data_IF_281393422441
#
_entry.id   IF_281393422441
#
_cell.length_a   1.000
_cell.length_b   1.000
_cell.length_c   1.000
_cell.angle_alpha   90.00
_cell.angle_beta   90.00
_cell.angle_gamma   90.00
#
_symmetry.space_group_name_H-M   'P 1'
#
loop_
_entity.id
_entity.type
_entity.pdbx_description
1 polymer ?
#
# COMPACT_ATOMS: atom_id res chain seq x y z
N UNK A 1 -2.18 33.07 3.57
CA UNK A 1 -2.88 31.95 2.13
C UNK A 1 -3.76 31.37 3.15
N UNK A 2 -4.42 30.72 3.04
CA UNK A 2 -5.67 29.62 3.40
C UNK A 2 -5.02 28.49 2.82
N UNK A 3 -4.29 28.01 2.75
CA UNK A 3 -4.68 26.24 2.71
C UNK A 3 -6.03 26.03 2.00
N UNK A 4 -6.42 25.54 1.03
CA UNK A 4 -7.40 24.56 0.86
C UNK A 4 -7.08 23.36 1.50
N UNK A 5 -7.72 23.56 2.83
CA UNK A 5 -8.45 22.10 3.28
C UNK A 5 -9.34 21.23 2.53
N UNK A 6 -8.62 20.34 2.01
CA UNK A 6 -9.72 18.94 1.19
C UNK A 6 -10.18 18.56 2.10
N UNK A 7 -11.01 18.69 2.81
CA UNK A 7 -12.05 17.90 3.74
C UNK A 7 -12.31 16.81 3.38
N UNK A 8 -11.74 16.18 2.55
CA UNK A 8 -12.02 14.74 1.94
C UNK A 8 -10.37 13.73 2.35
N UNK A 9 -10.78 12.82 2.73
CA UNK A 9 -9.86 11.82 3.18
C UNK A 9 -8.43 11.44 1.75
N UNK A 10 -7.97 11.91 1.28
CA UNK A 10 -6.98 11.12 0.19
C UNK A 10 -6.30 9.71 0.64
N UNK A 11 -6.97 8.61 -0.21
CA UNK A 11 -6.31 7.56 0.02
C UNK A 11 -5.32 7.13 -1.43
N UNK A 12 -4.56 6.43 -1.86
CA UNK A 12 -3.56 6.00 -2.78
C UNK A 12 -3.29 4.60 -2.75
N UNK A 13 -3.77 3.47 -3.57
CA UNK A 13 -3.96 2.40 -3.37
C UNK A 13 -2.89 1.77 -4.83
N UNK A 14 -1.94 1.11 -3.86
CA UNK A 14 -0.97 0.38 -4.70
C UNK A 14 -1.13 -1.55 -4.91
N UNK A 15 -1.67 -1.65 -6.06
CA UNK A 15 -1.62 -3.19 -6.01
C UNK A 15 -0.03 -3.52 -7.33
N UNK A 16 0.56 -4.59 -6.40
CA UNK A 16 1.85 -4.70 -7.03
C UNK A 16 2.22 -6.29 -6.59
N UNK A 17 2.73 -6.91 -7.59
CA UNK A 17 3.22 -8.68 -7.38
C UNK A 17 4.35 -8.24 -6.26
N UNK A 18 4.91 -7.35 -5.94
CA UNK A 18 5.97 -7.29 -5.09
C UNK A 18 7.56 -7.31 -5.32
N UNK A 19 7.81 -7.56 -6.85
CA UNK A 19 8.87 -7.37 -7.81
C UNK A 19 9.40 -6.16 -7.79
N UNK A 20 10.14 -5.30 -6.85
CA UNK A 20 10.76 -4.40 -6.95
C UNK A 20 11.90 -4.31 -7.41
N UNK A 21 10.84 -3.71 -8.63
CA UNK A 21 12.17 -3.06 -10.12
C UNK A 21 12.73 -2.14 -9.91
N UNK A 22 13.95 -2.26 -9.74
CA UNK A 22 15.18 -1.21 -9.86
C UNK A 22 14.41 -0.18 -11.42
N UNK A 23 13.96 0.49 -11.06
CA UNK A 23 13.32 1.28 -12.47
C UNK A 23 14.01 2.62 -12.71
N UNK A 24 15.17 1.75 -14.46
CA UNK A 24 16.47 2.91 -14.55
C UNK A 24 15.81 4.05 -15.06
N UNK A 25 15.54 5.15 -14.47
CA UNK A 25 15.76 6.27 -14.99
C UNK A 25 14.22 7.57 -15.11
N UNK A 26 13.94 8.29 -14.65
CA UNK A 26 15.03 9.20 -13.17
C UNK A 26 14.15 8.31 -12.50
N UNK A 27 15.43 7.82 -11.40
CA UNK A 27 15.60 7.21 -10.22
C UNK A 27 14.12 8.04 -9.39
N UNK A 28 13.21 7.67 -9.19
CA UNK A 28 12.02 8.62 -7.91
C UNK A 28 12.67 7.43 -6.71
N UNK A 29 13.41 7.77 -5.47
CA UNK A 29 12.88 6.79 -4.46
C UNK A 29 11.68 6.60 -4.20
N UNK A 30 10.93 5.45 -3.62
CA UNK A 30 9.57 5.10 -4.08
C UNK A 30 9.30 5.72 -2.73
N UNK A 31 10.13 5.47 -1.54
CA UNK A 31 10.68 5.65 -0.78
C UNK A 31 10.30 7.02 -0.13
N UNK A 32 10.63 7.70 -0.74
CA UNK A 32 10.76 9.15 -0.51
C UNK A 32 9.70 10.19 -1.14
N UNK A 33 9.27 9.16 -2.32
CA UNK A 33 7.68 10.08 -2.96
C UNK A 33 6.37 9.70 -2.06
N UNK A 34 6.46 8.46 -1.35
CA UNK A 34 5.37 7.86 -0.30
C UNK A 34 5.81 8.59 0.87
N UNK A 35 6.89 9.23 0.96
CA UNK A 35 7.03 10.16 2.27
C UNK A 35 6.18 11.54 2.04
N UNK A 36 6.88 12.18 1.00
CA UNK A 36 5.82 13.17 0.37
C UNK A 36 4.35 13.33 -0.05
N UNK A 37 3.86 11.92 -0.54
CA UNK A 37 2.77 12.29 -0.31
C UNK A 37 1.96 11.94 0.98
N UNK A 38 2.37 11.26 1.91
CA UNK A 38 1.96 11.13 3.49
C UNK A 38 1.86 12.25 3.96
N UNK A 39 2.91 13.40 3.99
CA UNK A 39 3.32 14.72 4.34
C UNK A 39 2.40 15.16 4.00
N UNK A 40 1.33 15.46 2.44
CA UNK A 40 0.47 15.89 1.85
C UNK A 40 -0.87 15.37 2.25
N UNK A 41 -1.23 14.25 3.35
CA UNK A 41 -2.43 13.87 3.99
C UNK A 41 -2.97 12.83 3.32
N UNK A 42 -2.00 11.94 1.98
CA UNK A 42 -2.33 10.92 1.37
C UNK A 42 -1.89 9.72 2.40
N UNK A 43 -3.27 8.93 2.58
CA UNK A 43 -3.00 7.72 3.16
C UNK A 43 -2.63 6.59 2.19
N UNK A 44 -1.93 5.68 2.21
CA UNK A 44 -1.27 5.07 1.02
C UNK A 44 -1.74 3.38 1.60
N UNK A 45 -2.12 3.06 1.10
CA UNK A 45 -2.55 1.69 1.25
C UNK A 45 -1.53 0.69 0.05
N UNK A 46 -0.78 -0.35 0.83
CA UNK A 46 -0.16 -1.46 -0.03
C UNK A 46 -0.64 -2.93 -0.57
N UNK A 47 -1.32 -3.20 -1.36
CA UNK A 47 -1.67 -4.52 -2.00
C UNK A 47 -0.62 -6.05 -2.49
N UNK A 48 -0.37 -6.60 -1.82
CA UNK A 48 0.90 -7.07 -2.26
C UNK A 48 0.02 -8.63 -2.97
N UNK A 49 0.27 -8.57 -4.06
CA UNK A 49 -0.54 -9.59 -4.67
C UNK A 49 0.59 -10.76 -5.25
N UNK A 50 0.27 -11.77 -5.46
CA UNK A 50 1.25 -13.16 -5.84
C UNK A 50 2.85 -13.28 -5.12
N UNK A 51 3.98 -13.85 -5.29
CA UNK A 51 5.08 -14.13 -5.30
C UNK A 51 5.58 -14.04 -3.42
N UNK A 52 5.25 -12.30 -3.28
CA UNK A 52 5.74 -12.13 -1.99
C UNK A 52 4.42 -12.56 -0.68
N UNK A 53 3.54 -13.14 -1.28
CA UNK A 53 2.25 -13.19 -0.29
C UNK A 53 1.96 -14.42 -0.86
N UNK A 54 1.46 -15.66 0.34
CA UNK A 54 0.76 -16.71 0.39
C UNK A 54 -0.40 -16.78 -0.12
N UNK A 55 -1.32 -17.89 -0.23
CA UNK A 55 -2.67 -17.88 0.15
C UNK A 55 -3.27 -17.78 1.17
N UNK A 56 -2.69 -17.49 2.27
CA UNK A 56 -3.49 -16.91 3.06
C UNK A 56 -3.47 -15.33 3.59
N UNK A 57 -2.55 -14.77 2.79
CA UNK A 57 -2.13 -13.40 2.69
C UNK A 57 -1.19 -12.75 3.72
N UNK A 58 -0.47 -14.15 3.86
CA UNK A 58 0.72 -13.84 5.02
C UNK A 58 2.13 -13.32 4.14
N UNK A 59 3.09 -12.16 4.24
CA UNK A 59 4.16 -12.11 3.52
C UNK A 59 5.10 -12.70 3.71
N UNK A 60 5.73 -13.55 3.18
CA UNK A 60 6.56 -14.55 2.48
C UNK A 60 7.99 -14.21 2.60
N UNK A 61 8.11 -12.74 2.20
CA UNK A 61 9.43 -12.21 1.57
C UNK A 61 9.30 -10.68 2.48
N UNK A 62 10.52 -10.87 3.67
CA UNK A 62 10.55 -9.81 4.84
C UNK A 62 11.20 -8.83 3.69
N UNK A 63 11.82 -8.33 2.70
CA UNK A 63 12.03 -7.61 2.04
C UNK A 63 11.10 -6.79 1.85
N UNK A 64 10.44 -7.48 1.27
CA UNK A 64 9.18 -7.11 0.29
C UNK A 64 7.91 -6.29 1.37
N UNK A 65 7.70 -7.06 2.36
CA UNK A 65 7.33 -6.70 3.26
C UNK A 65 7.32 -5.30 3.79
N UNK A 66 8.93 -5.18 4.08
CA UNK A 66 9.55 -3.96 4.77
C UNK A 66 9.56 -2.70 3.41
N UNK A 67 9.81 -3.02 2.66
CA UNK A 67 9.55 -1.93 1.04
C UNK A 67 8.00 -1.59 1.30
N UNK A 68 7.13 -2.50 1.28
CA UNK A 68 5.98 -1.78 1.54
C UNK A 68 5.34 -1.15 2.97
N UNK A 69 5.73 -2.05 4.07
CA UNK A 69 5.74 -1.03 5.14
C UNK A 69 6.51 0.61 5.55
N UNK A 70 7.66 0.95 4.30
CA UNK A 70 8.14 2.08 4.41
C UNK A 70 7.00 2.71 3.15
N UNK A 71 6.62 2.39 2.39
CA UNK A 71 5.64 3.10 1.50
C UNK A 71 4.21 3.44 1.89
N UNK A 72 4.47 2.63 3.31
CA UNK A 72 2.65 3.26 3.65
C UNK A 72 2.97 3.81 5.14
N UNK A 73 3.74 3.94 5.61
CA UNK A 73 4.10 4.31 6.60
C UNK A 73 3.39 3.83 7.75
N UNK A 74 3.07 2.12 7.71
CA UNK A 74 2.44 1.12 8.67
C UNK A 74 1.98 0.16 7.99
N UNK A 75 2.07 -0.97 9.19
CA UNK A 75 1.69 -2.73 8.65
C UNK A 75 0.02 -2.53 8.82
N UNK A 76 -0.50 -1.62 9.23
CA UNK A 76 -2.22 -2.07 9.11
C UNK A 76 -2.51 -1.09 7.70
N UNK A 77 -1.42 -1.04 7.33
CA UNK A 77 -1.88 -0.50 5.79
C UNK A 77 -1.53 -1.06 4.69
N UNK A 78 -1.50 -2.35 5.01
CA UNK A 78 -0.96 -3.49 4.25
C UNK A 78 -1.90 -4.66 4.05
N UNK A 79 -2.32 -5.12 2.75
CA UNK A 79 -3.70 -6.51 2.31
C UNK A 79 -2.64 -7.58 1.33
N UNK A 80 -2.56 -8.37 2.10
CA UNK A 80 -1.85 -9.99 1.73
C UNK A 80 -3.09 -10.29 0.86
N UNK A 81 -2.76 -10.76 -0.59
CA UNK A 81 -4.04 -11.58 -1.52
C UNK A 81 -3.29 -12.58 -1.89
N UNK A 82 -1.61 -12.38 -2.26
CA UNK A 82 -1.19 -13.64 -2.60
C UNK A 82 -1.77 -14.27 -4.47
N UNK A 83 -3.13 -14.53 -4.30
CA UNK A 83 -3.13 -14.99 -6.09
C UNK A 83 -4.40 -13.81 -6.13
N UNK A 84 -3.96 -13.15 -7.53
CA UNK A 84 -4.72 -12.40 -8.26
C UNK A 84 -6.24 -12.36 -8.18
N UNK A 85 -6.18 -14.40 -8.64
CA UNK A 85 -7.21 -15.11 -8.73
C UNK A 85 -8.42 -14.25 -7.39
N UNK A 86 -7.97 -14.28 -5.97
CA UNK A 86 -8.52 -13.98 -5.16
C UNK A 86 -8.93 -12.41 -4.63
N UNK A 87 -8.52 -11.52 -5.78
CA UNK A 87 -9.27 -10.20 -5.78
C UNK A 87 -10.38 -10.24 -6.14
N UNK A 88 -11.95 -11.28 -5.26
CA UNK A 88 -12.97 -11.27 -5.54
C UNK A 88 -13.80 -10.91 -3.83
N UNK A 89 -14.91 -11.06 -3.81
CA UNK A 89 -15.89 -10.61 -3.20
C UNK A 89 -14.86 -11.27 -1.26
N UNK A 90 -14.49 -12.20 -1.47
CA UNK A 90 -13.53 -12.87 0.19
C UNK A 90 -12.90 -11.84 0.84
N UNK A 91 -12.25 -11.22 -0.16
CA UNK A 91 -10.88 -10.17 0.24
C UNK A 91 -11.11 -8.47 0.47
N UNK A 92 -12.82 -8.26 -0.26
CA UNK A 92 -13.50 -7.09 -0.25
C UNK A 92 -13.35 -6.61 1.53
N UNK A 93 -14.06 -7.93 2.20
CA UNK A 93 -13.87 -7.02 3.55
C UNK A 93 -12.74 -6.59 4.22
N UNK A 94 -11.77 -7.15 3.93
CA UNK A 94 -10.35 -6.79 4.57
C UNK A 94 -9.78 -5.51 3.58
N UNK A 95 -10.19 -5.09 2.91
CA UNK A 95 -10.08 -3.83 2.20
C UNK A 95 -11.05 -2.95 2.67
N UNK A 96 -12.17 -3.12 2.39
CA UNK A 96 -12.94 -2.04 3.13
C UNK A 96 -12.99 -2.17 4.50
N UNK A 97 -12.68 -3.23 5.42
CA UNK A 97 -11.82 -2.76 7.21
C UNK A 97 -10.85 -1.71 6.68
N UNK A 98 -9.41 -1.61 6.06
CA UNK A 98 -8.61 -1.25 6.06
C UNK A 98 -8.91 0.12 5.59
N UNK A 99 -9.52 0.29 4.29
CA UNK A 99 -10.05 1.56 3.23
C UNK A 99 -11.13 2.27 5.01
N UNK A 100 -11.74 1.81 5.31
CA UNK A 100 -12.73 2.66 6.57
C UNK A 100 -12.50 2.53 8.03
N UNK A 101 -10.74 2.12 8.30
CA UNK A 101 -10.52 2.21 9.54
C UNK A 101 -10.10 3.56 9.67
N UNK A 102 -10.24 4.84 10.61
CA UNK A 102 -10.34 5.69 10.66
C UNK A 102 -9.05 6.16 11.13
N UNK A 103 -7.71 5.80 10.90
CA UNK A 103 -6.43 5.70 11.53
C UNK A 103 -6.27 7.47 11.23
N UNK A 104 -5.78 7.58 12.43
CA UNK A 104 -6.15 8.94 13.35
C UNK A 104 -5.16 10.30 12.44
#
# INVERSE_FOLDING_TARGET
MLEKETTKHKIMMIFSDTQGDTVSYPVYDQEEEADKARANGIRIIYVGVDVSVDSNGKWTNSKERNHAVRLTGSEENLIGVGDPNRLDIGILDNFLAVLCNPVL
#
